data_IF_071070466416
#
_entry.id   IF_071070466416
#
_cell.length_a   1.000
_cell.length_b   1.000
_cell.length_c   1.000
_cell.angle_alpha   90.00
_cell.angle_beta   90.00
_cell.angle_gamma   90.00
#
_symmetry.space_group_name_H-M   'P 1'
#
loop_
_entity.id
_entity.type
_entity.pdbx_description
1 polymer ?
#
# COMPACT_ATOMS: atom_id res chain seq x y z
N UNK A 1 14.91 8.95 0.99
CA UNK A 1 15.05 8.07 0.20
C UNK A 1 14.81 9.11 -1.31
N UNK A 2 15.85 8.84 -2.43
CA UNK A 2 16.14 10.04 -3.31
C UNK A 2 15.09 8.78 -4.60
N UNK A 3 14.32 9.36 -5.26
CA UNK A 3 13.53 8.58 -6.47
C UNK A 3 14.69 9.00 -7.58
N UNK A 4 15.36 8.42 -8.01
CA UNK A 4 16.12 8.55 -9.21
C UNK A 4 15.43 8.52 -10.72
N UNK A 5 15.61 9.30 -11.67
CA UNK A 5 15.05 9.26 -12.68
C UNK A 5 14.72 8.18 -13.37
N UNK A 6 15.20 7.52 -13.51
CA UNK A 6 15.05 6.10 -13.91
C UNK A 6 13.82 5.14 -13.37
N UNK A 7 13.29 5.80 -12.48
CA UNK A 7 12.14 5.07 -12.32
C UNK A 7 10.88 5.47 -12.51
N UNK A 8 11.08 6.80 -13.00
CA UNK A 8 9.68 7.43 -13.16
C UNK A 8 8.99 6.87 -14.72
N UNK A 9 10.45 6.78 -15.72
CA UNK A 9 9.66 6.34 -17.13
C UNK A 9 9.40 5.12 -17.15
N UNK A 10 9.51 4.11 -15.71
CA UNK A 10 9.77 2.13 -16.24
C UNK A 10 8.09 2.12 -16.45
N UNK A 11 7.16 2.67 -15.44
CA UNK A 11 6.02 2.17 -15.53
C UNK A 11 5.11 3.16 -16.77
N UNK A 12 5.87 4.11 -17.20
CA UNK A 12 5.30 4.53 -18.68
C UNK A 12 5.51 3.69 -19.52
N UNK A 13 6.93 3.50 -19.58
CA UNK A 13 7.71 2.33 -20.48
C UNK A 13 6.82 0.90 -20.82
N UNK A 14 6.57 0.18 -19.37
CA UNK A 14 5.70 -0.98 -19.78
C UNK A 14 4.55 -1.13 -19.68
N UNK A 15 3.53 0.18 -19.53
CA UNK A 15 2.24 0.08 -19.12
C UNK A 15 1.49 1.09 -19.87
N UNK A 16 2.14 2.40 -20.52
CA UNK A 16 1.74 3.38 -20.84
C UNK A 16 1.78 4.79 -19.88
N UNK A 17 1.51 4.35 -18.34
CA UNK A 17 0.96 5.39 -17.06
C UNK A 17 1.71 6.24 -17.01
N UNK A 18 1.91 7.39 -17.15
CA UNK A 18 2.31 8.83 -16.69
C UNK A 18 2.84 8.76 -15.31
N UNK A 19 3.61 9.14 -15.04
CA UNK A 19 3.81 9.41 -12.99
C UNK A 19 3.91 8.46 -12.39
N UNK A 20 3.63 7.12 -12.56
CA UNK A 20 3.70 6.49 -12.16
C UNK A 20 5.06 5.79 -11.07
N UNK A 21 5.35 6.00 -9.60
CA UNK A 21 6.84 5.67 -9.29
C UNK A 21 6.44 4.59 -8.62
N UNK A 22 5.49 4.07 -7.96
CA UNK A 22 5.95 2.39 -7.70
C UNK A 22 4.01 2.03 -7.18
N UNK A 23 3.73 1.23 -6.79
CA UNK A 23 2.23 0.65 -6.30
C UNK A 23 2.47 -0.12 -4.67
N UNK A 24 1.94 0.72 -4.37
CA UNK A 24 1.40 0.06 -2.64
C UNK A 24 0.52 -0.87 -2.59
N UNK A 25 0.44 -1.63 -1.43
CA UNK A 25 -0.44 -2.67 -1.01
C UNK A 25 -0.03 -2.93 0.46
N UNK A 26 -1.22 -3.90 1.25
CA UNK A 26 -1.25 -4.25 2.67
C UNK A 26 -0.98 -6.07 2.49
N UNK A 27 0.04 -6.24 2.71
CA UNK A 27 -0.28 -7.91 2.77
C UNK A 27 -0.10 -8.64 4.59
N UNK A 28 -0.50 -9.47 4.86
CA UNK A 28 -1.28 -10.43 6.10
C UNK A 28 0.22 -11.33 6.01
N UNK A 29 1.52 -11.43 6.81
CA UNK A 29 2.27 -11.79 7.24
C UNK A 29 1.71 -13.15 8.28
N UNK A 30 1.72 -14.20 8.15
CA UNK A 30 1.23 -15.49 9.59
C UNK A 30 2.24 -15.34 9.87
N UNK A 31 2.03 -15.32 11.47
CA UNK A 31 3.17 -15.54 12.84
C UNK A 31 2.05 -16.66 13.97
N UNK A 32 3.35 -17.19 14.55
CA UNK A 32 2.90 -18.10 15.19
C UNK A 32 2.27 -16.75 16.79
N UNK A 33 0.65 -17.21 17.22
CA UNK A 33 0.05 -15.95 18.11
C UNK A 33 1.18 -15.55 19.25
N UNK A 34 1.11 -14.52 19.62
CA UNK A 34 1.83 -14.30 21.07
C UNK A 34 0.93 -14.81 22.34
N UNK A 35 1.32 -14.22 23.16
CA UNK A 35 0.59 -14.71 24.79
C UNK A 35 -0.31 -13.99 25.00
N UNK A 36 -2.00 -14.66 25.21
CA UNK A 36 -2.39 -14.25 25.77
C UNK A 36 -3.03 -12.95 26.52
N UNK A 37 -1.88 -12.67 27.68
CA UNK A 37 -1.51 -12.20 28.59
C UNK A 37 -0.47 -11.08 28.63
N UNK A 38 0.17 -10.98 27.00
CA UNK A 38 1.06 -10.09 27.22
C UNK A 38 0.89 -8.67 27.33
N UNK A 39 1.85 -8.13 27.93
CA UNK A 39 1.36 -6.38 28.58
C UNK A 39 1.01 -5.41 27.32
N UNK A 40 2.63 -5.69 26.50
CA UNK A 40 2.35 -4.90 25.44
C UNK A 40 2.09 -5.14 24.20
N UNK A 41 1.63 -6.27 23.96
CA UNK A 41 1.06 -7.19 22.16
C UNK A 41 0.20 -8.52 22.92
N UNK A 42 -0.58 -8.29 23.16
CA UNK A 42 -1.68 -9.07 23.62
C UNK A 42 -2.22 -9.55 22.31
N UNK A 43 -2.45 -10.93 22.81
CA UNK A 43 -2.99 -11.99 21.02
C UNK A 43 -3.71 -11.41 20.55
N UNK A 44 -5.31 -10.74 20.85
CA UNK A 44 -6.18 -10.37 19.96
C UNK A 44 -6.00 -9.11 19.49
N UNK A 45 -4.81 -8.08 19.41
CA UNK A 45 -4.49 -7.15 18.31
C UNK A 45 -3.59 -7.88 16.99
N UNK A 46 -3.42 -9.03 17.11
CA UNK A 46 -2.97 -10.03 16.12
C UNK A 46 -3.91 -10.65 14.94
N UNK A 47 -5.20 -10.83 15.36
CA UNK A 47 -6.14 -11.10 14.32
C UNK A 47 -6.63 -10.19 13.70
N UNK A 48 -6.44 -10.91 12.54
CA UNK A 48 -7.08 -10.11 10.87
C UNK A 48 -8.49 -10.79 11.10
N UNK A 49 -8.58 -9.80 9.74
CA UNK A 49 -10.45 -10.00 9.02
C UNK A 49 -10.35 -11.55 8.59
N UNK A 50 -9.31 -12.03 8.27
CA UNK A 50 -9.47 -13.35 7.79
C UNK A 50 -9.42 -14.62 9.09
N UNK A 51 -9.69 -14.66 10.43
CA UNK A 51 -9.37 -15.02 11.63
C UNK A 51 -8.21 -15.99 11.96
N UNK A 52 -6.91 -15.05 11.40
CA UNK A 52 -5.86 -15.66 11.92
C UNK A 52 -4.52 -14.83 12.15
N UNK A 53 -3.35 -14.69 12.59
CA UNK A 53 -2.60 -14.30 13.46
C UNK A 53 -1.79 -13.76 12.41
N UNK A 54 -1.40 -12.39 12.14
CA UNK A 54 -0.69 -11.98 11.79
C UNK A 54 0.26 -10.56 12.06
N UNK A 55 1.12 -10.23 11.31
CA UNK A 55 1.65 -8.70 11.00
C UNK A 55 1.01 -8.15 9.84
N UNK A 56 0.33 -7.18 9.62
CA UNK A 56 0.37 -6.07 8.72
C UNK A 56 0.99 -5.87 8.27
N UNK A 57 1.79 -5.92 6.65
CA UNK A 57 2.97 -5.59 6.30
C UNK A 57 2.30 -4.67 5.33
N UNK A 58 2.88 -3.33 5.06
CA UNK A 58 2.68 -2.39 3.56
C UNK A 58 4.29 -2.54 2.67
N UNK A 59 4.09 -2.79 1.72
CA UNK A 59 5.28 -2.81 1.17
C UNK A 59 5.07 -1.66 -0.12
N UNK A 60 5.63 -1.74 -0.74
CA UNK A 60 5.70 -0.83 -2.12
C UNK A 60 6.73 -0.60 -2.92
N UNK A 61 6.54 -1.10 -4.16
CA UNK A 61 7.37 -1.71 -5.45
C UNK A 61 6.85 -0.91 -6.27
N UNK A 62 8.59 -0.82 -6.95
CA UNK A 62 8.61 -0.50 -8.38
C UNK A 62 8.00 -1.29 -9.64
N UNK A 63 8.11 -0.80 -11.11
CA UNK A 63 7.81 -1.48 -11.79
C UNK A 63 8.72 -3.29 -12.20
N UNK A 64 9.64 -3.07 -11.92
CA UNK A 64 10.56 -4.29 -11.72
C UNK A 64 10.23 -5.43 -10.36
N UNK A 65 9.32 -5.32 -10.04
CA UNK A 65 8.56 -5.82 -8.47
C UNK A 65 10.09 -5.72 -7.65
N UNK A 66 10.52 -4.52 -7.58
CA UNK A 66 12.15 -4.12 -6.37
C UNK A 66 10.92 -3.52 -5.72
N UNK A 67 11.60 -3.86 -3.74
CA UNK A 67 11.00 -3.37 -3.06
C UNK A 67 11.54 -2.24 -2.70
N UNK A 68 10.84 -1.16 -2.73
CA UNK A 68 11.06 0.57 -2.68
C UNK A 68 11.41 0.76 -1.15
N UNK A 69 10.47 0.13 -0.62
CA UNK A 69 9.51 0.57 0.79
C UNK A 69 9.07 -0.70 1.51
N UNK A 70 9.11 -0.53 3.06
CA UNK A 70 8.65 -1.65 3.65
C UNK A 70 8.06 -1.13 5.02
N UNK A 71 7.08 -1.73 5.91
CA UNK A 71 6.34 -1.22 7.09
C UNK A 71 6.01 -2.37 7.73
N UNK A 72 6.58 -3.03 8.50
CA UNK A 72 6.16 -4.55 9.40
C UNK A 72 6.01 -4.24 10.75
N UNK A 73 5.30 -3.08 10.94
CA UNK A 73 4.96 -2.39 12.57
C UNK A 73 3.60 -3.11 13.32
N UNK A 74 2.85 -3.23 12.13
CA UNK A 74 1.56 -3.35 12.51
C UNK A 74 1.03 -4.67 13.07
N UNK A 75 0.02 -5.08 13.77
CA UNK A 75 -0.56 -6.14 14.06
C UNK A 75 -1.70 -6.38 13.15
N UNK A 76 -2.29 -7.45 13.02
CA UNK A 76 -2.97 -8.00 11.98
C UNK A 76 -4.77 -7.91 12.07
N UNK A 77 -5.11 -6.64 13.14
CA UNK A 77 -6.19 -6.56 13.11
C UNK A 77 -6.25 -4.50 12.76
N UNK A 78 -4.75 -4.24 12.54
CA UNK A 78 -4.62 -2.88 11.79
C UNK A 78 -5.37 -2.60 10.54
N UNK A 79 -6.21 -1.79 9.77
CA UNK A 79 -7.08 -1.07 9.20
C UNK A 79 -5.68 -0.53 8.34
N UNK A 80 -5.70 -0.94 6.96
CA UNK A 80 -4.71 -0.50 6.00
C UNK A 80 -4.52 1.24 5.99
N UNK A 81 -5.74 1.79 5.63
CA UNK A 81 -5.81 3.41 5.68
C UNK A 81 -5.09 3.58 7.16
N UNK A 82 -5.21 3.03 8.11
CA UNK A 82 -4.71 3.52 9.22
C UNK A 82 -2.44 3.59 9.71
N UNK A 83 -2.58 2.31 8.75
CA UNK A 83 -1.14 1.97 8.76
C UNK A 83 -0.51 3.47 7.57
N UNK A 84 -1.13 3.40 6.51
CA UNK A 84 -1.05 4.45 5.54
C UNK A 84 -1.18 5.91 5.98
N UNK A 85 -1.96 6.59 6.87
CA UNK A 85 -1.49 7.47 7.32
C UNK A 85 -0.61 7.49 8.73
N UNK A 86 0.15 6.73 9.33
CA UNK A 86 1.29 6.89 10.00
C UNK A 86 2.44 6.84 9.57
N UNK A 87 2.76 6.62 7.94
CA UNK A 87 3.75 6.50 7.01
C UNK A 87 4.56 7.49 6.85
N UNK A 88 5.94 7.31 6.74
CA UNK A 88 6.44 8.54 6.46
C UNK A 88 6.73 8.49 4.89
N UNK A 89 6.47 7.64 4.00
CA UNK A 89 5.79 8.02 2.77
C UNK A 89 4.76 8.48 2.55
N UNK A 90 3.79 8.64 3.04
CA UNK A 90 2.83 9.33 2.85
C UNK A 90 3.33 10.77 3.03
N UNK A 91 3.72 11.50 3.97
CA UNK A 91 4.25 12.76 4.12
C UNK A 91 5.42 13.25 2.84
N UNK A 92 5.99 12.10 2.29
CA UNK A 92 7.13 12.31 1.34
C UNK A 92 6.37 12.75 0.47
N UNK A 93 5.16 11.79 -0.54
CA UNK A 93 4.54 11.65 -1.62
C UNK A 93 3.83 13.32 -1.47
N UNK A 94 2.98 13.63 0.14
CA UNK A 94 2.17 15.01 0.13
C UNK A 94 3.55 16.13 -0.20
N UNK A 95 4.64 16.02 0.29
CA UNK A 95 5.84 16.77 0.39
C UNK A 95 5.62 17.38 -1.14
N UNK A 96 6.33 15.98 -1.90
CA UNK A 96 6.42 15.90 -3.27
C UNK A 96 5.50 16.58 -4.16
N UNK A 97 4.26 16.52 -4.14
CA UNK A 97 2.99 17.11 -4.93
C UNK A 97 2.94 18.09 -4.75
N UNK A 98 2.99 18.57 -3.43
CA UNK A 98 2.52 19.91 -3.01
C UNK A 98 3.93 21.03 -3.50
N UNK A 99 4.86 20.24 -3.57
CA UNK A 99 6.68 21.28 -3.62
C UNK A 99 6.84 21.04 -5.37
N UNK A 100 6.52 20.13 -6.50
CA UNK A 100 6.80 20.02 -7.31
C UNK A 100 5.89 20.28 -8.45
N UNK A 101 4.58 20.21 -8.22
CA UNK A 101 3.16 19.85 -9.14
C UNK A 101 3.97 19.21 -10.46
N UNK A 102 4.23 18.38 -9.85
CA UNK A 102 4.57 16.85 -10.83
C UNK A 102 3.77 15.91 -10.47
N UNK A 103 3.48 15.01 -11.35
CA UNK A 103 2.74 14.09 -11.75
C UNK A 103 2.96 13.01 -10.84
N UNK A 104 3.48 12.82 -9.80
CA UNK A 104 4.23 11.28 -9.29
C UNK A 104 2.78 10.83 -8.35
N UNK A 105 2.73 9.34 -8.32
CA UNK A 105 1.37 8.57 -8.15
C UNK A 105 2.01 7.12 -7.60
N UNK A 106 1.59 7.86 -6.27
CA UNK A 106 1.53 5.89 -6.31
C UNK A 106 0.01 4.99 -6.74
N UNK A 107 0.11 3.89 -6.97
CA UNK A 107 -1.24 3.15 -7.34
C UNK A 107 -1.39 2.24 -6.14
N UNK A 108 -2.69 1.88 -5.28
CA UNK A 108 -2.94 1.13 -4.58
C UNK A 108 -3.91 0.98 -4.76
N UNK A 109 -4.40 -0.61 -4.18
CA UNK A 109 -5.77 -0.86 -4.25
C UNK A 109 -7.14 -0.19 -3.58
N UNK A 110 -8.32 -0.74 -3.90
CA UNK A 110 -9.29 -0.10 -3.06
C UNK A 110 -9.25 -0.29 -1.70
N UNK A 111 -8.38 -0.64 -1.10
CA UNK A 111 -8.32 -0.59 0.59
C UNK A 111 -7.21 0.42 1.01
N UNK A 112 -6.58 1.35 0.25
CA UNK A 112 -6.07 2.27 0.37
C UNK A 112 -6.90 3.73 0.38
N UNK A 113 -6.55 4.95 0.87
CA UNK A 113 -7.30 5.70 0.91
C UNK A 113 -7.12 6.75 -0.40
N UNK A 114 -7.75 7.17 -1.08
CA UNK A 114 -8.08 7.43 -2.57
C UNK A 114 -7.61 9.27 -2.01
N UNK A 115 -6.24 9.82 -3.18
CA UNK A 115 -5.65 11.09 -2.67
C UNK A 115 -4.92 11.42 -4.11
N UNK A 116 -4.71 12.87 -3.90
CA UNK A 116 -4.32 13.93 -5.09
C UNK A 116 -2.60 13.03 -5.70
N UNK A 117 -1.87 12.09 -4.63
CA UNK A 117 -0.81 11.51 -4.72
C UNK A 117 -0.89 9.95 -4.99
N UNK A 118 -1.73 9.14 -4.12
CA UNK A 118 -2.25 7.90 -4.05
C UNK A 118 -3.86 7.30 -4.93
N UNK A 119 -3.78 6.86 -6.32
CA UNK A 119 -4.37 5.96 -7.09
C UNK A 119 -4.85 5.56 -6.78
N UNK A 120 -6.66 5.08 -6.43
CA UNK A 120 -6.94 3.84 -6.88
C UNK A 120 -7.58 3.45 -7.65
N UNK A 121 -8.11 2.06 -7.97
CA UNK A 121 -8.90 1.82 -8.91
C UNK A 121 -9.91 2.29 -8.79
N UNK A 122 -10.70 3.01 -9.58
CA UNK A 122 -11.95 3.44 -9.79
C UNK A 122 -13.31 2.19 -9.82
N UNK A 123 -13.74 1.39 -8.90
CA UNK A 123 -15.27 0.67 -8.65
C UNK A 123 -15.93 1.34 -9.73
N UNK A 124 -15.70 0.99 -10.76
CA UNK A 124 -17.02 1.01 -11.94
C UNK A 124 -17.85 -0.43 -11.81
N UNK A 125 -18.44 -0.49 -11.80
CA UNK A 125 -19.41 -1.60 -11.69
C UNK A 125 -18.88 -2.16 -13.09
N UNK A 126 -18.28 -3.71 -12.48
CA UNK A 126 -17.61 -4.18 -13.98
C UNK A 126 -18.56 -4.29 -15.43
N UNK A 127 -18.16 -3.75 -16.90
CA UNK A 127 -19.21 -4.18 -17.60
C UNK A 127 -19.62 -5.31 -17.72
N UNK A 128 -21.14 -5.13 -18.01
CA UNK A 128 -21.42 -6.53 -17.91
C UNK A 128 -21.01 -7.51 -19.18
N UNK A 129 -20.44 -8.74 -18.24
CA UNK A 129 -19.44 -9.55 -19.17
C UNK A 129 -18.35 -9.64 -18.86
N UNK A 130 -17.94 -9.02 -18.00
CA UNK A 130 -16.39 -9.03 -17.21
C UNK A 130 -16.34 -9.97 -16.56
N UNK A 131 -15.12 -11.29 -16.31
CA UNK A 131 -15.08 -12.35 -15.24
C UNK A 131 -15.18 -12.00 -13.83
N UNK A 132 -15.04 -10.47 -13.63
CA UNK A 132 -15.82 -10.00 -12.26
C UNK A 132 -16.84 -9.73 -12.22
N UNK A 133 -17.83 -10.22 -12.89
CA UNK A 133 -19.38 -10.19 -12.95
C UNK A 133 -19.79 -11.54 -12.42
N UNK A 134 -19.43 -12.53 -11.91
CA UNK A 134 -20.15 -13.84 -11.48
C UNK A 134 -20.10 -13.94 -10.32
#
# INVERSE_FOLDING_TARGET
>A
MVFKLSLYNRFYNQHGFPGVIGCIDCTHVAIYPPNIEHPDYPEYLYVNRKSYHSINVQLICDANLKILNICARYPGSTHDSFIWNHLNVQTLMRNLHQRTHTDYYLLGDSGCPLRSWLLTLLEEEPAQNTPEHT
#
